data_IF_724943843596
#
_entry.id   IF_724943843596
#
_cell.length_a   1.000
_cell.length_b   1.000
_cell.length_c   1.000
_cell.angle_alpha   90.00
_cell.angle_beta   90.00
_cell.angle_gamma   90.00
#
_symmetry.space_group_name_H-M   'P 1'
#
loop_
_entity.id
_entity.type
_entity.pdbx_description
1 polymer ?
#
# COMPACT_ATOMS: atom_id res chain seq x y z
N UNK A 1 14.37 9.99 -7.23
CA UNK A 1 14.44 10.83 -5.76
C UNK A 1 13.07 10.78 -4.63
N UNK A 2 13.51 11.39 -3.90
CA UNK A 2 12.18 11.00 -2.66
C UNK A 2 10.77 11.32 -3.07
N UNK A 3 10.20 12.81 -3.80
CA UNK A 3 9.35 12.71 -4.33
C UNK A 3 8.42 11.74 -5.24
N UNK A 4 9.18 11.03 -5.85
CA UNK A 4 9.06 9.78 -6.73
C UNK A 4 8.65 8.59 -5.46
N UNK A 5 9.79 8.27 -4.93
CA UNK A 5 9.16 7.67 -3.55
C UNK A 5 8.12 7.79 -3.04
N UNK A 6 7.52 8.93 -2.96
CA UNK A 6 6.62 9.27 -1.56
C UNK A 6 5.33 9.10 -2.66
N UNK A 7 5.62 9.32 -3.91
CA UNK A 7 4.46 8.48 -5.15
C UNK A 7 3.64 7.26 -5.20
N UNK A 8 4.91 6.32 -5.54
CA UNK A 8 4.98 4.83 -5.47
C UNK A 8 4.17 4.78 -3.83
N UNK A 9 4.82 5.36 -3.10
CA UNK A 9 4.01 4.66 -1.42
C UNK A 9 2.72 5.05 -1.32
N UNK A 10 2.23 6.34 -1.96
CA UNK A 10 0.74 6.57 -1.93
C UNK A 10 -0.23 6.15 -3.19
N UNK A 11 0.27 5.49 -4.12
CA UNK A 11 -0.29 4.27 -5.13
C UNK A 11 -0.05 3.15 -4.84
N UNK A 12 0.81 2.13 -4.14
CA UNK A 12 0.68 0.97 -3.29
C UNK A 12 -0.69 1.41 -2.08
N UNK A 13 -0.66 1.82 -0.91
CA UNK A 13 -1.41 2.74 -0.23
C UNK A 13 -3.11 2.47 -0.54
N UNK A 14 -3.42 3.11 -2.01
CA UNK A 14 -4.68 3.51 -2.42
C UNK A 14 -4.98 2.09 -3.49
N UNK A 15 -4.33 1.50 -3.68
CA UNK A 15 -4.18 -0.36 -4.24
C UNK A 15 -4.67 -0.88 -2.89
N UNK A 16 -4.00 -0.69 -1.62
CA UNK A 16 -4.23 -1.27 -0.35
C UNK A 16 -5.82 -1.05 0.08
N UNK A 17 -6.05 -0.12 0.48
CA UNK A 17 -7.31 0.80 0.72
C UNK A 17 -8.58 -0.24 -0.48
N UNK A 18 -8.72 0.04 -1.75
CA UNK A 18 -9.42 -0.69 -2.50
C UNK A 18 -9.42 -2.04 -2.42
N UNK A 19 -8.32 -3.23 -2.06
CA UNK A 19 -8.30 -4.34 -2.29
C UNK A 19 -8.90 -4.61 -0.65
N UNK A 20 -8.68 -3.55 0.47
CA UNK A 20 -9.19 -4.03 1.61
C UNK A 20 -11.29 -3.64 1.51
N UNK A 21 -11.43 -2.74 0.53
CA UNK A 21 -13.05 -2.52 0.36
C UNK A 21 -13.89 -3.66 -0.23
N UNK A 22 -12.91 -4.17 -1.20
CA UNK A 22 -13.21 -5.74 -2.05
C UNK A 22 -13.35 -6.77 -1.01
N UNK A 23 -12.39 -6.79 0.16
CA UNK A 23 -12.39 -7.68 1.33
C UNK A 23 -13.52 -7.84 1.51
N UNK A 24 -13.83 -6.79 2.34
CA UNK A 24 -15.27 -6.27 3.45
C UNK A 24 -16.03 -6.13 2.53
N UNK A 25 -16.55 -6.05 1.29
CA UNK A 25 -17.58 -6.42 0.39
C UNK A 25 -17.91 -8.00 0.21
N UNK A 26 -16.92 -8.90 -0.36
CA UNK A 26 -16.96 -9.94 -0.69
C UNK A 26 -17.26 -11.10 1.04
N UNK A 27 -16.63 -10.59 1.56
CA UNK A 27 -16.98 -11.17 3.19
C UNK A 27 -18.35 -10.81 3.43
N UNK A 28 -19.02 -9.81 3.03
CA UNK A 28 -20.41 -9.20 3.50
C UNK A 28 -21.62 -9.68 2.72
N UNK A 29 -20.67 -11.05 1.43
CA UNK A 29 -21.58 -11.37 0.44
C UNK A 29 -21.71 -12.91 0.99
N UNK A 30 -20.60 -12.84 1.72
CA UNK A 30 -20.24 -14.59 2.20
C UNK A 30 -19.14 -15.45 0.97
N UNK A 31 -18.94 -14.37 0.46
CA UNK A 31 -17.72 -14.79 -0.87
C UNK A 31 -16.36 -14.83 -0.19
N UNK A 32 -16.15 -15.59 1.10
CA UNK A 32 -15.46 -15.59 1.89
C UNK A 32 -13.30 -15.80 1.10
N UNK A 33 -13.31 -16.69 0.20
CA UNK A 33 -12.36 -17.11 -0.90
C UNK A 33 -11.94 -16.02 -1.14
N UNK A 34 -12.83 -15.06 -1.77
CA UNK A 34 -11.94 -13.98 -2.63
C UNK A 34 -12.09 -12.65 -1.50
N UNK A 35 -12.89 -12.97 -0.70
CA UNK A 35 -12.37 -12.06 0.50
C UNK A 35 -11.03 -11.98 1.23
N UNK A 36 -10.73 -13.33 1.26
CA UNK A 36 -9.48 -13.66 1.64
C UNK A 36 -8.16 -13.61 0.74
N UNK A 37 -8.27 -13.32 -1.24
CA UNK A 37 -7.70 -12.69 -1.93
C UNK A 37 -7.62 -11.76 -1.91
N UNK A 38 -8.48 -10.51 -1.54
CA UNK A 38 -8.32 -9.37 -1.55
C UNK A 38 -7.48 -8.73 -0.24
N UNK A 39 -7.87 -9.75 0.49
CA UNK A 39 -7.24 -9.25 1.69
C UNK A 39 -5.53 -9.33 2.07
N UNK A 40 -4.81 -10.84 1.25
CA UNK A 40 -3.78 -11.00 0.70
C UNK A 40 -3.22 -9.76 0.07
N UNK A 41 -4.00 -9.44 -1.42
CA UNK A 41 -3.26 -8.25 -1.88
C UNK A 41 -3.19 -7.25 -1.36
N UNK A 42 -4.13 -6.85 0.00
CA UNK A 42 -4.09 -5.68 0.26
C UNK A 42 -3.05 -5.51 1.31
N UNK A 43 -2.58 -7.08 2.19
CA UNK A 43 -1.59 -6.73 2.97
C UNK A 43 0.03 -6.81 1.59
N UNK A 44 0.12 -7.31 0.78
CA UNK A 44 1.19 -6.97 -0.16
C UNK A 44 1.06 -5.48 -0.09
N UNK A 45 0.27 -4.81 -1.01
CA UNK A 45 0.47 -3.54 -1.06
C UNK A 45 0.73 -2.45 -0.05
N UNK A 46 0.33 -3.30 0.92
CA UNK A 46 0.56 -2.41 2.46
C UNK A 46 2.29 -2.01 2.47
N UNK A 47 2.77 -3.41 2.67
CA UNK A 47 4.34 -3.81 2.78
C UNK A 47 4.73 -2.90 1.81
N UNK A 48 4.54 -2.94 0.40
CA UNK A 48 5.03 -1.98 -0.60
C UNK A 48 5.09 -0.96 -0.03
N UNK A 49 4.06 -0.56 -0.17
CA UNK A 49 4.12 1.17 0.32
C UNK A 49 4.43 1.52 1.64
N UNK A 50 5.04 0.72 2.78
CA UNK A 50 5.52 1.04 3.92
C UNK A 50 7.44 1.15 2.84
N UNK A 51 7.34 0.21 2.64
CA UNK A 51 9.34 0.11 2.30
C UNK A 51 9.31 1.16 1.40
N UNK A 52 8.46 2.19 0.35
CA UNK A 52 8.88 3.12 -0.52
C UNK A 52 8.82 4.21 0.59
N UNK A 53 7.81 4.33 1.71
CA UNK A 53 7.55 4.85 2.72
C UNK A 53 9.03 5.28 3.24
N UNK A 54 9.77 4.44 3.55
CA UNK A 54 10.99 4.43 4.58
C UNK A 54 12.21 4.93 3.80
N UNK A 55 11.99 4.48 2.50
CA UNK A 55 13.01 4.66 1.04
C UNK A 55 13.11 6.04 0.62
N UNK A 56 11.51 6.85 0.61
CA UNK A 56 11.60 8.13 0.24
C UNK A 56 11.64 8.95 1.60
N UNK A 57 11.38 8.81 3.34
CA UNK A 57 11.98 8.93 4.22
C UNK A 57 13.99 9.16 4.41
N UNK A 58 14.22 8.45 4.04
CA UNK A 58 15.97 8.15 4.08
C UNK A 58 16.20 9.11 3.22
N UNK A 59 15.78 9.51 1.73
CA UNK A 59 16.29 9.75 0.43
C UNK A 59 16.01 11.62 0.92
N UNK A 60 14.45 12.05 1.39
CA UNK A 60 14.35 13.19 1.83
C UNK A 60 15.48 13.77 3.02
N UNK A 61 15.64 13.19 3.77
CA UNK A 61 16.63 13.26 5.32
C UNK A 61 17.98 13.76 4.34
N UNK A 62 18.50 12.68 3.80
CA UNK A 62 19.50 13.11 2.93
C UNK A 62 19.62 14.41 1.97
N UNK A 63 18.61 14.56 1.51
CA UNK A 63 18.84 15.62 0.67
C UNK A 63 18.10 17.04 1.21
N UNK A 64 18.10 16.94 2.67
CA UNK A 64 17.88 18.13 3.60
C UNK A 64 19.44 18.46 4.26
N UNK A 65 20.51 17.42 4.24
CA UNK A 65 21.50 18.05 4.31
C UNK A 65 22.75 18.59 3.46
N UNK A 66 22.31 18.86 2.70
CA UNK A 66 23.40 19.55 1.75
C UNK A 66 22.85 21.34 1.51
#
# INVERSE_FOLDING_TARGET
MAHESHRKAAEHHEHAAKAHHAAAEHHEQGNHEEGHKHSQQAHEHSAKAHEHSKDAHEKSQHASVK
#
